data_IF_837127717260
#
_entry.id   IF_837127717260
#
_cell.length_a   1.000
_cell.length_b   1.000
_cell.length_c   1.000
_cell.angle_alpha   90.00
_cell.angle_beta   90.00
_cell.angle_gamma   90.00
#
_symmetry.space_group_name_H-M   'P 1'
#
loop_
_entity.id
_entity.type
_entity.pdbx_description
1 polymer ?
#
# COMPACT_ATOMS: atom_id res chain seq x y z
N UNK A 1 29.89 1.80 -41.83
CA UNK A 1 30.27 2.17 -40.10
C UNK A 1 29.64 3.22 -39.52
N UNK A 2 28.96 4.65 -39.76
CA UNK A 2 28.27 4.98 -39.26
C UNK A 2 26.87 4.33 -38.50
N UNK A 3 26.11 4.01 -39.43
CA UNK A 3 25.07 3.28 -38.89
C UNK A 3 24.85 2.08 -37.86
N UNK A 4 26.10 1.46 -37.88
CA UNK A 4 26.37 0.15 -36.60
C UNK A 4 26.56 1.02 -35.85
N UNK A 5 27.23 2.28 -35.44
CA UNK A 5 27.65 3.03 -34.41
C UNK A 5 26.52 4.37 -33.75
N UNK A 6 25.54 4.43 -34.39
CA UNK A 6 24.32 4.97 -34.27
C UNK A 6 23.28 4.03 -33.44
N UNK A 7 23.20 2.83 -34.10
CA UNK A 7 22.36 1.58 -33.72
C UNK A 7 22.88 0.91 -32.17
N UNK A 8 24.19 1.28 -32.05
CA UNK A 8 24.13 0.50 -30.99
C UNK A 8 24.80 1.48 -29.90
N UNK A 9 24.79 2.64 -30.10
CA UNK A 9 24.18 4.26 -29.02
C UNK A 9 23.15 4.24 -28.63
N UNK A 10 22.02 3.82 -29.78
CA UNK A 10 20.78 3.93 -29.45
C UNK A 10 20.20 2.66 -28.59
N UNK A 11 20.91 1.54 -28.76
CA UNK A 11 20.56 0.01 -27.87
C UNK A 11 21.08 0.68 -26.58
N UNK A 12 22.64 1.16 -26.26
CA UNK A 12 22.76 1.55 -24.77
C UNK A 12 21.74 2.93 -23.91
N UNK A 13 21.53 3.47 -25.01
CA UNK A 13 20.43 4.32 -24.55
C UNK A 13 18.55 3.54 -24.02
N UNK A 14 18.70 2.22 -24.78
CA UNK A 14 17.18 1.81 -24.40
C UNK A 14 17.84 0.67 -22.88
N UNK A 15 18.58 0.36 -22.85
CA UNK A 15 19.38 -0.16 -22.01
C UNK A 15 19.24 0.50 -20.59
N UNK A 16 19.32 1.82 -20.23
CA UNK A 16 19.90 2.51 -19.52
C UNK A 16 17.92 3.16 -19.13
N UNK A 17 17.31 2.95 -20.07
CA UNK A 17 15.76 3.76 -19.61
C UNK A 17 15.41 2.07 -18.83
N UNK A 18 15.90 0.66 -19.66
CA UNK A 18 15.08 -0.62 -19.01
C UNK A 18 15.44 -0.56 -17.51
N UNK A 19 16.91 -0.47 -17.19
CA UNK A 19 17.50 -0.53 -15.90
C UNK A 19 16.97 0.67 -14.62
N UNK A 20 16.53 2.06 -15.57
CA UNK A 20 15.93 2.82 -14.38
C UNK A 20 14.54 2.24 -14.37
N UNK A 21 13.91 2.01 -15.23
CA UNK A 21 12.15 1.09 -15.09
C UNK A 21 12.47 0.41 -13.87
N UNK A 22 13.31 -0.72 -14.20
CA UNK A 22 14.04 -2.35 -13.20
C UNK A 22 13.60 -1.65 -11.91
N UNK A 23 14.43 -0.49 -11.94
CA UNK A 23 14.88 0.30 -10.11
C UNK A 23 13.36 0.96 -9.87
N UNK A 24 12.66 1.43 -10.50
CA UNK A 24 11.45 1.94 -10.45
C UNK A 24 10.46 0.93 -9.74
N UNK A 25 10.55 -0.33 -10.07
CA UNK A 25 9.62 -1.51 -9.89
C UNK A 25 10.02 -2.05 -8.54
N UNK A 26 11.33 -2.00 -8.70
CA UNK A 26 11.86 -2.03 -7.00
C UNK A 26 11.71 -1.69 -6.01
N UNK A 27 11.54 -0.24 -6.52
CA UNK A 27 10.88 1.08 -5.21
C UNK A 27 9.66 0.27 -5.02
N UNK A 28 8.86 0.75 -5.99
CA UNK A 28 7.17 0.56 -5.77
C UNK A 28 6.94 -0.73 -5.22
N UNK A 29 8.18 -2.09 -5.18
CA UNK A 29 7.53 -3.49 -4.64
C UNK A 29 8.04 -3.07 -3.12
N UNK A 30 9.07 -2.27 -2.65
CA UNK A 30 9.25 -2.38 -1.33
C UNK A 30 8.30 -0.96 -0.38
N UNK A 31 7.69 -0.39 -1.38
CA UNK A 31 6.66 0.38 -0.85
C UNK A 31 5.27 -0.38 -0.53
N UNK A 32 5.14 -0.83 -1.60
CA UNK A 32 4.15 -2.35 -1.24
C UNK A 32 3.67 -3.16 -0.15
N UNK A 33 4.83 -3.91 -0.08
CA UNK A 33 4.96 -4.77 1.26
C UNK A 33 4.92 -3.82 2.33
N UNK A 34 5.77 -2.72 2.43
CA UNK A 34 5.38 -1.68 3.90
C UNK A 34 3.83 -1.46 3.80
N UNK A 35 3.38 -1.21 2.76
CA UNK A 35 2.01 -1.00 3.04
C UNK A 35 1.09 -1.74 3.18
N UNK A 36 1.18 -3.35 2.47
CA UNK A 36 0.51 -4.47 2.95
C UNK A 36 0.82 -4.94 4.83
N UNK A 37 2.10 -4.41 5.24
CA UNK A 37 2.58 -5.11 6.69
C UNK A 37 1.57 -3.52 7.43
N UNK A 38 1.57 -2.65 7.05
CA UNK A 38 0.49 -1.54 7.96
C UNK A 38 -0.44 -1.50 7.82
N UNK A 39 -1.22 -2.20 6.58
CA UNK A 39 -2.72 -2.83 6.52
C UNK A 39 -3.17 -3.80 7.35
N UNK A 40 -1.99 -5.41 7.43
CA UNK A 40 -2.76 -6.28 8.47
C UNK A 40 -2.35 -5.70 10.08
N UNK A 41 -1.88 -4.88 10.21
CA UNK A 41 -1.54 -4.20 11.56
C UNK A 41 -2.65 -3.66 11.95
N UNK A 42 -3.16 -2.31 11.10
CA UNK A 42 -4.56 -2.06 11.00
C UNK A 42 -5.44 -2.50 11.23
N UNK A 43 -5.72 -3.43 10.49
CA UNK A 43 -6.72 -4.61 10.66
C UNK A 43 -7.13 -4.73 12.15
N UNK A 44 -5.73 -5.76 11.95
CA UNK A 44 -5.92 -6.63 13.72
C UNK A 44 -6.49 -5.45 14.87
N UNK A 45 -6.04 -4.17 14.67
CA UNK A 45 -5.73 -3.00 15.98
C UNK A 45 -7.71 -3.37 15.86
N UNK A 46 -7.72 -2.64 14.74
CA UNK A 46 -9.28 -2.41 14.38
C UNK A 46 -10.08 -3.87 15.23
N UNK A 47 -9.87 -5.05 14.80
CA UNK A 47 -10.67 -6.21 15.36
C UNK A 47 -10.22 -6.14 16.91
N UNK A 48 -9.21 -5.90 17.43
CA UNK A 48 -8.86 -5.95 18.62
C UNK A 48 -9.49 -4.79 19.71
N UNK A 49 -9.94 -3.58 18.74
CA UNK A 49 -10.36 -2.83 19.58
C UNK A 49 -12.07 -2.99 19.22
N UNK A 50 -12.53 -3.88 18.28
CA UNK A 50 -13.81 -4.16 18.19
C UNK A 50 -14.56 -5.20 19.19
N UNK A 51 -13.83 -6.03 19.07
CA UNK A 51 -13.35 -7.48 20.42
C UNK A 51 -13.79 -6.37 22.12
N UNK A 52 -12.58 -5.37 22.11
CA UNK A 52 -12.87 -4.60 23.88
C UNK A 52 -13.84 -3.40 23.94
N UNK A 53 -14.79 -2.97 22.61
CA UNK A 53 -15.96 -2.42 22.69
C UNK A 53 -17.10 -3.24 22.84
N UNK A 54 -17.40 -4.35 22.48
CA UNK A 54 -17.99 -5.26 22.61
C UNK A 54 -17.90 -6.06 23.99
N UNK A 55 -17.40 -5.87 24.69
CA UNK A 55 -16.86 -6.45 26.12
C UNK A 55 -17.10 -5.32 27.05
N UNK A 56 -16.96 -4.41 26.90
CA UNK A 56 -17.65 -3.00 27.31
C UNK A 56 -19.57 -2.26 27.17
N UNK A 57 -19.82 -3.09 25.73
CA UNK A 57 -21.18 -3.02 26.01
C UNK A 57 -21.41 -4.06 26.62
N UNK A 58 -21.48 -4.99 26.99
CA UNK A 58 -22.14 -6.38 27.76
C UNK A 58 -22.31 -6.18 29.14
N UNK A 59 -21.74 -5.23 29.75
CA UNK A 59 -21.62 -4.34 30.82
C UNK A 59 -22.79 -4.35 32.03
N UNK A 60 -23.62 -2.95 30.78
CA UNK A 60 -24.86 -2.36 31.31
C UNK A 60 -25.99 -3.16 31.97
N UNK A 61 -26.49 -4.72 31.73
CA UNK A 61 -27.22 -5.26 32.24
C UNK A 61 -26.56 -5.94 33.65
N UNK A 62 -25.64 -5.61 34.25
CA UNK A 62 -25.22 -5.66 35.70
C UNK A 62 -25.62 -4.35 36.28
N UNK A 63 -25.79 -3.39 35.53
CA UNK A 63 -25.51 -2.12 36.35
C UNK A 63 -26.90 -1.29 36.36
N UNK A 64 -28.36 -1.91 35.86
CA UNK A 64 -29.62 -1.53 36.03
C UNK A 64 -29.98 -1.87 37.87
N UNK A 65 -29.18 -2.16 38.88
CA UNK A 65 -29.55 -2.10 40.29
C UNK A 65 -28.69 -1.56 40.96
N UNK A 66 -27.32 -0.93 40.49
CA UNK A 66 -26.21 -0.59 41.06
C UNK A 66 -26.42 0.66 41.53
N UNK A 67 -26.54 1.50 42.75
CA UNK A 67 -27.02 2.36 43.70
C UNK A 67 -25.65 2.69 44.52
N UNK A 68 -25.43 4.19 44.27
CA UNK A 68 -24.14 4.49 45.38
C UNK A 68 -23.18 5.52 44.50
N UNK A 69 -22.64 6.61 45.54
CA UNK A 69 -21.96 7.70 45.03
C UNK A 69 -21.18 7.99 44.14
N UNK A 70 -20.68 6.53 43.74
CA UNK A 70 -20.02 6.70 42.55
C UNK A 70 -20.65 6.22 40.97
N UNK A 71 -21.96 5.97 40.99
CA UNK A 71 -22.98 5.57 39.98
C UNK A 71 -22.72 6.69 38.62
N UNK A 72 -23.02 7.99 39.03
CA UNK A 72 -22.67 9.10 38.21
C UNK A 72 -21.24 9.22 37.36
N UNK A 73 -20.53 9.03 38.02
CA UNK A 73 -18.83 9.27 37.60
C UNK A 73 -18.95 8.14 37.07
N UNK A 74 -19.08 6.72 37.10
CA UNK A 74 -19.01 5.26 36.30
C UNK A 74 -19.89 5.79 35.12
N UNK A 75 -21.09 6.21 34.56
CA UNK A 75 -21.85 6.36 33.73
C UNK A 75 -21.02 7.16 32.51
N UNK A 76 -20.94 8.54 33.54
CA UNK A 76 -20.05 9.87 32.53
C UNK A 76 -18.58 9.42 32.19
N UNK A 77 -17.58 8.53 32.41
CA UNK A 77 -16.41 8.14 31.90
C UNK A 77 -16.94 7.07 31.15
N UNK A 78 -17.82 5.93 31.05
CA UNK A 78 -18.35 4.63 29.96
C UNK A 78 -18.79 5.57 28.95
N UNK A 79 -18.96 6.56 28.81
CA UNK A 79 -19.79 7.60 27.78
C UNK A 79 -18.59 8.13 27.24
N UNK A 80 -18.00 8.83 28.00
CA UNK A 80 -16.52 9.11 27.61
C UNK A 80 -15.85 8.56 27.16
N UNK A 81 -15.09 7.11 26.98
CA UNK A 81 -14.59 5.94 26.64
C UNK A 81 -15.75 5.80 25.44
N UNK A 82 -16.64 5.27 25.30
CA UNK A 82 -17.81 5.06 24.05
C UNK A 82 -17.14 6.13 22.96
N UNK A 83 -17.11 7.47 23.28
CA UNK A 83 -17.13 8.60 22.35
C UNK A 83 -15.34 8.31 21.65
N UNK A 84 -14.51 8.18 22.58
CA UNK A 84 -13.26 7.71 22.37
C UNK A 84 -12.80 6.37 21.38
N UNK A 85 -14.02 5.71 21.38
CA UNK A 85 -13.85 4.45 20.77
C UNK A 85 -13.89 4.60 19.71
N UNK A 86 -15.36 5.55 19.75
CA UNK A 86 -15.92 6.04 17.84
C UNK A 86 -15.16 6.68 17.61
N UNK A 87 -14.33 7.33 17.81
CA UNK A 87 -13.46 8.40 17.31
C UNK A 87 -11.88 7.60 16.42
N UNK A 88 -11.28 6.48 17.80
CA UNK A 88 -10.40 5.64 17.46
C UNK A 88 -11.01 4.47 16.10
N UNK A 89 -12.07 4.01 15.81
CA UNK A 89 -12.74 3.91 14.67
C UNK A 89 -12.47 4.34 13.39
N UNK A 90 -13.27 5.80 13.69
CA UNK A 90 -13.27 6.25 12.56
C UNK A 90 -11.76 6.68 12.34
N UNK A 91 -10.87 6.93 12.76
CA UNK A 91 -9.23 6.98 12.21
C UNK A 91 -8.79 5.83 12.19
N UNK A 92 -8.96 4.86 12.18
CA UNK A 92 -8.29 3.51 11.64
C UNK A 92 -8.91 3.02 10.21
N UNK A 93 -10.24 3.34 10.21
CA UNK A 93 -11.01 3.38 9.01
C UNK A 93 -10.53 4.23 7.97
N UNK A 94 -10.71 5.51 8.66
CA UNK A 94 -9.83 6.34 7.53
C UNK A 94 -8.12 6.08 7.24
N UNK A 95 -7.43 5.76 7.91
CA UNK A 95 -6.41 4.88 8.00
C UNK A 95 -6.15 3.90 6.87
N UNK A 96 -7.11 2.73 6.99
CA UNK A 96 -7.38 1.33 6.63
C UNK A 96 -7.93 2.14 4.88
N UNK A 97 -8.64 2.85 4.68
CA UNK A 97 -8.84 3.59 3.66
C UNK A 97 -7.90 3.97 2.55
N UNK A 98 -6.91 4.70 2.86
CA UNK A 98 -6.09 5.49 2.13
C UNK A 98 -4.81 4.72 1.98
N UNK A 99 -4.82 3.65 2.99
CA UNK A 99 -3.97 2.69 3.00
C UNK A 99 -3.69 1.54 1.64
N UNK A 100 -5.21 1.70 1.50
CA UNK A 100 -5.88 0.60 0.88
C UNK A 100 -5.97 1.52 -0.83
N UNK A 101 -6.16 2.82 -0.73
CA UNK A 101 -6.06 3.34 -2.05
C UNK A 101 -4.44 3.59 -2.34
N UNK A 102 -3.44 4.16 -1.43
CA UNK A 102 -2.29 3.86 -1.94
C UNK A 102 -1.40 2.79 -2.75
N UNK A 103 -1.92 1.57 -1.68
CA UNK A 103 -1.80 0.21 -2.49
C UNK A 103 -2.43 -0.24 -4.33
N UNK A 104 -3.45 0.52 -4.49
CA UNK A 104 -4.01 0.63 -5.54
C UNK A 104 -3.70 1.31 -6.30
N UNK A 105 -3.14 2.35 -6.34
CA UNK A 105 -2.08 3.43 -6.66
C UNK A 105 -0.70 2.92 -7.28
N UNK A 106 -0.18 2.59 -6.36
CA UNK A 106 1.41 1.90 -6.29
C UNK A 106 1.41 0.66 -7.66
N UNK A 107 0.51 -0.41 -7.23
CA UNK A 107 -0.44 -1.70 -7.98
C UNK A 107 -0.65 -0.68 -9.83
N UNK A 108 -1.09 -0.08 -9.80
CA UNK A 108 -1.27 0.79 -11.12
C UNK A 108 0.11 1.15 -11.57
N UNK A 109 0.42 1.80 -10.57
CA UNK A 109 1.97 2.30 -11.29
C UNK A 109 2.68 0.78 -11.87
N UNK A 110 2.93 0.47 -10.93
CA UNK A 110 3.81 -0.91 -11.32
C UNK A 110 3.46 -1.41 -12.73
N UNK A 111 2.55 -1.83 -12.64
CA UNK A 111 2.02 -2.13 -13.93
C UNK A 111 2.13 -1.62 -15.04
N UNK A 112 2.13 -0.03 -14.74
CA UNK A 112 2.64 0.84 -16.20
C UNK A 112 4.18 0.46 -16.26
N UNK A 113 5.09 0.37 -15.21
CA UNK A 113 6.15 -0.10 -15.64
C UNK A 113 6.79 -0.90 -15.84
N UNK A 114 5.98 -2.36 -15.63
CA UNK A 114 5.96 -3.65 -16.74
C UNK A 114 5.96 -3.49 -18.02
N UNK A 115 4.77 -2.55 -18.64
CA UNK A 115 4.41 -2.50 -20.00
C UNK A 115 5.51 -1.72 -20.21
N UNK A 116 5.66 -0.64 -20.06
CA UNK A 116 7.12 0.33 -20.49
C UNK A 116 8.40 -0.83 -20.49
N UNK A 117 8.84 -1.72 -19.44
CA UNK A 117 9.75 -2.31 -19.43
C UNK A 117 9.56 -3.43 -20.41
N UNK A 118 8.68 -4.21 -20.76
CA UNK A 118 8.42 -5.23 -21.93
C UNK A 118 8.35 -4.27 -23.52
N UNK A 119 7.81 -3.21 -23.70
CA UNK A 119 8.49 -2.14 -25.03
C UNK A 119 10.12 -2.12 -25.18
N UNK A 120 10.75 -1.38 -23.99
CA UNK A 120 12.45 -1.46 -24.07
C UNK A 120 12.77 -2.77 -24.34
N UNK A 121 12.51 -3.71 -24.07
CA UNK A 121 13.12 -5.28 -23.96
C UNK A 121 12.95 -5.71 -25.26
N UNK A 122 11.61 -5.17 -26.07
CA UNK A 122 11.57 -5.53 -27.34
C UNK A 122 12.17 -4.75 -28.23
N UNK A 123 12.64 -3.48 -28.00
CA UNK A 123 12.87 -2.23 -28.82
C UNK A 123 14.49 -3.06 -28.82
N UNK A 124 15.22 -3.32 -27.39
CA UNK A 124 16.55 -3.75 -27.66
C UNK A 124 16.74 -4.95 -28.51
N UNK A 125 15.59 -6.11 -28.45
CA UNK A 125 15.83 -6.84 -29.64
C UNK A 125 16.25 -6.95 -30.66
N UNK A 126 15.10 -5.95 -31.56
CA UNK A 126 15.10 -5.21 -32.50
C UNK A 126 16.26 -4.27 -33.32
N UNK A 127 16.65 -3.39 -32.36
CA UNK A 127 17.84 -3.30 -32.76
C UNK A 127 19.37 -3.99 -32.78
N UNK A 128 19.09 -4.92 -31.82
CA UNK A 128 20.50 -6.48 -31.52
C UNK A 128 19.93 -7.20 -33.04
N UNK A 129 19.01 -7.03 -33.79
CA UNK A 129 18.82 -8.23 -34.73
C UNK A 129 18.89 -7.25 -36.03
N UNK A 130 19.20 -5.83 -35.88
CA UNK A 130 19.39 -5.27 -37.09
C UNK A 130 20.58 -4.80 -37.23
N UNK A 131 21.74 -4.35 -35.93
CA UNK A 131 23.37 -5.13 -35.74
C UNK A 131 23.51 -6.26 -36.27
N UNK A 132 22.92 -7.19 -36.11
CA UNK A 132 23.56 -8.73 -36.54
C UNK A 132 23.26 -8.19 -38.15
N UNK A 133 22.44 -8.30 -38.68
CA UNK A 133 21.85 -8.77 -40.06
C UNK A 133 23.19 -7.20 -40.98
N UNK A 134 23.50 -6.10 -39.95
CA UNK A 134 24.55 -5.60 -41.11
C UNK A 134 26.07 -5.91 -40.75
N UNK A 135 26.09 -6.89 -39.91
CA UNK A 135 28.00 -7.02 -39.17
C UNK A 135 27.75 -9.12 -40.26
N UNK A 136 26.75 -9.37 -40.07
CA UNK A 136 26.84 -10.59 -41.41
C UNK A 136 26.69 -10.26 -42.93
#
# INVERSE_FOLDING_TARGET
MSDISALRSQQYYKIQQKNQCQSRINDIDRKLERLKTAKRELTSDKSNAKTKKKDGDSFPDQLTRWEGDKHNTYISNTDQLSGYMDSYYKAVDNALDAVCDAITSLENERSSQYGLLGSLVSAINSIGNEIEKLLN
#
